data_IF_016103395319
#
_entry.id   IF_016103395319
#
_cell.length_a   1.000
_cell.length_b   1.000
_cell.length_c   1.000
_cell.angle_alpha   90.00
_cell.angle_beta   90.00
_cell.angle_gamma   90.00
#
_symmetry.space_group_name_H-M   'P 1'
#
loop_
_entity.id
_entity.type
_entity.pdbx_description
1 polymer ?
#
# COMPACT_ATOMS: atom_id res chain seq x y z
N UNK A 1 -25.00 30.43 -4.74
CA UNK A 1 -24.87 28.70 -5.13
C UNK A 1 -23.36 28.25 -5.50
N UNK A 2 -22.34 28.05 -4.29
CA UNK A 2 -21.10 27.83 -3.99
C UNK A 2 -20.64 26.44 -3.68
N UNK A 3 -20.32 25.43 -4.54
CA UNK A 3 -19.16 24.29 -4.34
C UNK A 3 -18.64 23.73 -5.47
N UNK A 4 -17.91 24.85 -6.27
CA UNK A 4 -17.18 24.23 -7.09
C UNK A 4 -15.67 23.68 -6.41
N UNK A 5 -16.36 21.82 -5.96
CA UNK A 5 -15.03 21.14 -5.53
C UNK A 5 -14.20 20.98 -6.82
N UNK A 6 -12.49 21.49 -5.83
CA UNK A 6 -11.50 21.66 -6.59
C UNK A 6 -10.72 19.97 -7.21
N UNK A 7 -10.95 20.27 -8.37
CA UNK A 7 -9.86 19.35 -9.09
C UNK A 7 -9.38 17.46 -8.36
N UNK A 8 -10.24 16.58 -8.43
CA UNK A 8 -10.41 15.15 -8.49
C UNK A 8 -8.67 14.85 -8.07
N UNK A 9 -8.01 15.06 -7.81
CA UNK A 9 -6.37 14.34 -7.59
C UNK A 9 -6.15 13.24 -6.46
N UNK A 10 -7.16 13.40 -5.63
CA UNK A 10 -8.31 12.54 -4.43
C UNK A 10 -8.50 11.06 -4.62
N UNK A 11 -7.49 10.10 -5.92
CA UNK A 11 -7.68 8.46 -5.92
C UNK A 11 -7.08 8.22 -4.54
N UNK A 12 -6.73 9.04 -3.88
CA UNK A 12 -6.49 8.61 -1.94
C UNK A 12 -5.67 7.08 -1.73
N UNK A 13 -4.64 7.34 -2.23
CA UNK A 13 -3.39 6.40 -1.80
C UNK A 13 -4.05 6.08 0.09
N UNK A 14 -4.91 5.73 0.70
CA UNK A 14 -4.95 5.99 2.10
C UNK A 14 -4.37 5.11 2.65
N UNK A 15 -3.58 5.51 3.65
CA UNK A 15 -3.02 4.68 4.69
C UNK A 15 -4.10 3.91 5.44
N UNK A 16 -3.58 2.66 5.62
CA UNK A 16 -4.66 2.06 6.31
C UNK A 16 -3.69 0.76 7.51
N UNK A 17 -3.80 1.80 8.22
CA UNK A 17 -3.70 0.45 9.91
C UNK A 17 -4.27 -0.42 10.64
N UNK A 18 -3.25 -2.06 10.39
CA UNK A 18 -4.23 -2.59 10.94
C UNK A 18 -3.54 -3.14 12.10
N UNK A 19 -3.96 -2.84 12.90
CA UNK A 19 -3.54 -2.89 14.22
C UNK A 19 -2.08 -2.09 14.58
N UNK A 20 -0.86 -2.78 14.51
CA UNK A 20 0.80 -2.17 14.70
C UNK A 20 1.23 -1.74 13.73
N UNK A 21 0.49 -2.03 12.59
CA UNK A 21 1.25 -1.79 11.20
C UNK A 21 0.36 -0.90 10.10
N UNK A 22 1.05 -0.08 9.86
CA UNK A 22 0.59 1.20 8.95
C UNK A 22 0.89 0.67 7.31
N UNK A 23 0.04 0.37 6.37
CA UNK A 23 0.17 -0.02 5.03
C UNK A 23 0.19 1.44 4.57
N UNK A 24 0.38 1.61 3.65
CA UNK A 24 1.11 3.30 2.88
C UNK A 24 1.31 2.68 1.18
N UNK A 25 0.10 2.80 0.85
CA UNK A 25 0.24 2.31 -0.89
C UNK A 25 0.22 3.35 -1.46
N UNK A 26 1.75 3.37 -2.55
CA UNK A 26 2.31 4.01 -3.44
C UNK A 26 2.05 3.61 -4.93
N UNK A 27 1.14 4.48 -5.18
CA UNK A 27 1.65 4.48 -7.20
C UNK A 27 2.09 5.34 -8.22
N UNK A 28 3.10 4.64 -8.56
CA UNK A 28 3.84 5.78 -9.61
C UNK A 28 3.67 5.57 -11.09
N UNK A 29 3.26 6.75 -11.87
CA UNK A 29 3.74 6.15 -12.99
C UNK A 29 4.54 5.91 -13.91
N UNK A 30 4.42 5.03 -14.90
CA UNK A 30 5.63 3.80 -15.31
C UNK A 30 5.83 5.12 -16.85
N UNK A 31 6.90 4.82 -17.53
CA UNK A 31 7.78 5.49 -18.73
C UNK A 31 6.52 4.75 -19.92
N UNK A 32 6.08 3.68 -20.22
CA UNK A 32 5.43 3.16 -20.96
C UNK A 32 4.03 3.46 -20.85
N UNK A 33 3.15 4.42 -19.96
CA UNK A 33 1.99 4.63 -19.86
C UNK A 33 1.03 3.76 -18.72
N UNK A 34 2.00 3.10 -18.02
CA UNK A 34 1.26 2.03 -17.18
C UNK A 34 1.75 2.98 -15.50
N UNK A 35 1.18 2.18 -14.93
CA UNK A 35 1.28 2.35 -13.32
C UNK A 35 1.56 1.71 -12.31
N UNK A 36 3.25 1.78 -12.05
CA UNK A 36 3.91 0.81 -11.29
C UNK A 36 2.98 1.11 -10.00
N UNK A 37 2.44 -0.12 -8.74
CA UNK A 37 2.23 0.11 -7.43
C UNK A 37 3.56 -0.50 -6.61
N UNK A 38 3.50 -0.40 -5.12
CA UNK A 38 4.14 -0.30 -4.34
C UNK A 38 3.15 -0.40 -2.83
N UNK A 39 3.90 -0.83 -1.98
CA UNK A 39 3.40 -1.04 -0.66
C UNK A 39 4.53 -1.04 0.26
N UNK A 40 4.22 0.22 1.24
CA UNK A 40 5.09 0.05 2.46
C UNK A 40 4.35 -0.11 3.35
N UNK A 41 5.17 -0.96 4.64
CA UNK A 41 4.24 -1.79 5.66
C UNK A 41 5.33 -1.20 6.86
N UNK A 42 4.82 -0.56 7.39
CA UNK A 42 5.70 -0.23 8.86
C UNK A 42 5.15 -0.87 10.25
N UNK A 43 6.08 -1.50 10.75
CA UNK A 43 5.76 -2.02 11.84
C UNK A 43 6.06 -1.14 13.16
N UNK A 44 5.28 -0.39 14.10
CA UNK A 44 5.41 0.11 14.71
C UNK A 44 5.34 -0.21 16.48
N UNK A 45 5.97 -1.00 16.79
CA UNK A 45 5.59 -1.30 18.26
C UNK A 45 6.86 -1.68 18.79
N UNK A 46 7.73 -1.16 19.94
CA UNK A 46 8.78 -0.62 20.42
C UNK A 46 10.03 -0.07 19.71
N UNK A 47 11.02 -0.14 20.26
CA UNK A 47 12.44 0.88 19.80
C UNK A 47 12.98 0.18 18.34
N UNK A 48 12.51 -0.42 18.12
CA UNK A 48 12.81 -1.09 16.68
C UNK A 48 11.25 -1.05 15.57
N UNK A 49 11.18 0.65 15.11
CA UNK A 49 10.51 0.64 13.86
C UNK A 49 10.82 0.21 12.28
N UNK A 50 10.44 -1.08 11.70
CA UNK A 50 10.50 -1.44 10.81
C UNK A 50 9.91 -0.54 9.36
N UNK A 51 10.28 -0.41 8.42
CA UNK A 51 10.09 -0.09 7.32
C UNK A 51 9.96 -1.42 6.27
N UNK A 52 8.74 -1.99 5.75
CA UNK A 52 8.84 -2.87 4.75
C UNK A 52 8.49 -2.33 3.37
N UNK A 53 9.38 -1.90 2.28
CA UNK A 53 8.71 -1.90 0.83
C UNK A 53 8.79 -2.94 0.01
N UNK A 54 7.48 -3.38 0.03
CA UNK A 54 7.27 -4.60 -0.94
C UNK A 54 6.63 -3.56 -2.55
N UNK A 55 7.79 -3.48 -3.31
CA UNK A 55 7.41 -3.45 -4.66
C UNK A 55 6.76 -4.42 -5.44
N UNK A 56 5.91 -3.77 -6.00
CA UNK A 56 4.62 -4.53 -6.98
C UNK A 56 5.09 -4.36 -8.15
N UNK A 57 5.96 -5.96 -9.32
CA UNK A 57 6.25 -6.18 -10.70
C UNK A 57 5.12 -5.93 -11.46
N UNK A 58 3.98 -6.45 -11.12
CA UNK A 58 2.72 -6.19 -11.39
C UNK A 58 2.69 -4.19 -12.10
N UNK A 59 2.28 -4.28 -13.88
CA UNK A 59 1.79 -3.21 -14.13
C UNK A 59 0.04 -2.59 -14.44
N UNK A 60 -0.06 -1.79 -14.07
CA UNK A 60 -1.70 -1.93 -14.48
C UNK A 60 -1.75 -0.29 -15.31
N UNK A 61 -2.79 -0.51 -16.32
CA UNK A 61 -2.96 0.82 -17.18
C UNK A 61 -3.83 1.51 -16.37
N UNK A 62 -4.25 0.88 -15.34
CA UNK A 62 -5.47 1.82 -14.30
C UNK A 62 -5.01 2.49 -13.12
N UNK A 63 -4.70 3.57 -12.47
CA UNK A 63 -4.14 3.73 -11.34
C UNK A 63 -5.37 3.09 -10.01
N UNK A 64 -6.29 3.59 -10.18
CA UNK A 64 -7.43 2.60 -9.29
C UNK A 64 -6.93 0.99 -9.70
N UNK A 65 -6.83 0.43 -9.50
CA UNK A 65 -6.43 -1.26 -10.08
C UNK A 65 -5.08 -1.31 -9.47
N UNK A 66 -4.22 -0.19 -9.82
CA UNK A 66 -2.70 -0.15 -8.90
C UNK A 66 -2.83 -0.12 -7.30
N UNK A 67 -4.23 1.06 -7.19
CA UNK A 67 -4.24 1.32 -5.72
C UNK A 67 -4.82 -0.05 -5.09
N UNK A 68 -5.79 -0.40 -5.15
CA UNK A 68 -6.21 -1.69 -4.96
C UNK A 68 -5.90 -2.61 -4.60
N UNK A 69 -4.94 -3.13 -5.69
CA UNK A 69 -3.55 -4.15 -6.02
C UNK A 69 -2.97 -3.97 -4.62
N UNK A 70 -1.90 -3.08 -4.88
CA UNK A 70 -1.35 -2.44 -3.20
C UNK A 70 -1.97 -2.81 -1.80
N UNK A 71 -3.16 -2.37 -2.10
CA UNK A 71 -3.92 -2.31 -0.65
C UNK A 71 -3.92 -3.71 -0.57
N UNK A 72 -4.51 -4.80 -1.31
CA UNK A 72 -4.77 -5.90 -1.04
C UNK A 72 -3.55 -7.06 -0.42
N UNK A 73 -2.35 -6.41 -0.75
CA UNK A 73 -1.37 -7.28 -1.27
C UNK A 73 -0.40 -6.92 0.39
N UNK A 74 -0.78 -5.57 0.91
CA UNK A 74 -0.71 -5.04 1.84
C UNK A 74 -1.20 -5.74 2.78
N UNK A 75 -2.11 -5.78 3.03
CA UNK A 75 -3.53 -6.46 3.87
C UNK A 75 -3.05 -8.05 3.93
N UNK A 76 -2.58 -8.41 2.59
CA UNK A 76 -2.48 -10.09 2.80
C UNK A 76 -1.08 -10.26 3.64
N UNK A 77 -0.02 -9.59 3.38
CA UNK A 77 1.00 -9.29 4.07
C UNK A 77 1.03 -9.22 5.44
N UNK A 78 0.24 -8.47 6.14
CA UNK A 78 -0.70 -8.22 7.20
C UNK A 78 -1.08 -9.54 7.96
N UNK A 79 -2.10 -10.25 7.22
CA UNK A 79 -2.76 -11.53 7.50
C UNK A 79 -2.09 -12.46 7.84
N UNK A 80 -1.05 -12.59 6.56
CA UNK A 80 0.35 -13.56 6.35
C UNK A 80 1.22 -13.77 7.86
N UNK A 81 1.34 -12.53 8.12
CA UNK A 81 2.53 -12.34 8.93
C UNK A 81 1.75 -12.68 10.13
N UNK A 82 0.61 -12.45 10.89
CA UNK A 82 -0.29 -12.71 12.08
C UNK A 82 -0.48 -13.90 12.00
N UNK A 83 -0.22 -14.77 11.00
CA UNK A 83 -0.54 -15.83 10.87
C UNK A 83 0.64 -17.20 10.36
N UNK A 84 1.69 -16.33 10.60
CA UNK A 84 3.14 -17.13 10.15
C UNK A 84 3.64 -17.66 11.74
N UNK A 85 3.48 -18.93 12.14
CA UNK A 85 4.17 -19.34 13.48
C UNK A 85 5.73 -19.40 13.10
N UNK A 86 6.03 -18.52 14.57
CA UNK A 86 7.61 -18.90 14.73
C UNK A 86 8.37 -19.79 14.45
N UNK A 87 8.48 -20.71 13.72
CA UNK A 87 9.05 -22.13 13.00
C UNK A 87 10.66 -21.45 11.97
N UNK A 88 11.73 -21.33 13.26
CA UNK A 88 12.43 -21.89 12.72
C UNK A 88 13.77 -22.34 13.82
N UNK A 89 13.72 -23.48 14.10
CA UNK A 89 14.46 -23.64 14.77
C UNK A 89 15.57 -24.28 14.64
#
# INVERSE_FOLDING_TARGET
>A
MNHTQNNNNDFRSHNVTVGKYLISPLVRPADDGHYACSVSIRSGTGSATTDRVVRLTQLFRDRIAATEHAVSEGLAWVGGAVSAPRARA
#
